data_IF_313382357834
#
_entry.id   IF_313382357834
#
_cell.length_a   1.000
_cell.length_b   1.000
_cell.length_c   1.000
_cell.angle_alpha   90.00
_cell.angle_beta   90.00
_cell.angle_gamma   90.00
#
_symmetry.space_group_name_H-M   'P 1'
#
loop_
_entity.id
_entity.type
_entity.pdbx_description
1 polymer ?
#
# COMPACT_ATOMS: atom_id res chain seq x y z
N UNK A 1 -7.68 -8.22 6.19
CA UNK A 1 -6.43 -7.64 6.08
C UNK A 1 -6.60 -5.87 6.71
N UNK A 2 -8.18 -4.93 6.40
CA UNK A 2 -8.36 -4.22 7.31
C UNK A 2 -8.46 -4.02 8.70
N UNK A 3 -9.22 -5.45 9.07
CA UNK A 3 -9.74 -5.73 10.29
C UNK A 3 -8.52 -6.30 11.02
N UNK A 4 -7.69 -6.97 10.25
CA UNK A 4 -6.58 -7.81 10.91
C UNK A 4 -5.78 -7.24 10.76
N UNK A 5 -4.16 -7.23 11.98
CA UNK A 5 -2.61 -5.86 11.83
C UNK A 5 -2.01 -6.55 10.69
N UNK A 6 -2.42 -7.80 9.98
CA UNK A 6 -1.56 -8.38 8.93
C UNK A 6 -2.33 -9.51 8.20
N UNK A 7 -1.47 -10.13 7.26
CA UNK A 7 -1.77 -11.25 6.44
C UNK A 7 -2.30 -12.17 7.34
N UNK A 8 -2.67 -12.38 8.65
CA UNK A 8 -2.99 -14.09 9.27
C UNK A 8 -4.15 -14.51 8.14
N UNK A 9 -4.25 -15.69 8.44
CA UNK A 9 -5.37 -16.48 7.82
C UNK A 9 -5.24 -16.45 6.01
N UNK A 10 -4.20 -15.63 5.36
CA UNK A 10 -4.12 -15.75 4.02
C UNK A 10 -2.32 -16.06 3.60
N UNK A 11 -1.86 -16.35 4.13
CA UNK A 11 -0.14 -16.74 4.27
C UNK A 11 -0.02 -17.45 3.03
N UNK A 12 -0.61 -18.69 3.15
CA UNK A 12 -0.57 -19.52 1.51
C UNK A 12 -1.10 -18.96 0.54
N UNK A 13 -1.85 -17.75 0.54
CA UNK A 13 -2.06 -16.94 -0.65
C UNK A 13 -1.08 -16.29 -1.13
N UNK A 14 -0.81 -15.32 0.14
CA UNK A 14 0.54 -14.56 0.25
C UNK A 14 1.69 -15.50 -1.02
N UNK A 15 2.13 -16.34 -0.36
CA UNK A 15 3.08 -17.27 -0.62
C UNK A 15 2.83 -17.54 -2.27
N UNK A 16 1.74 -17.88 -2.44
CA UNK A 16 1.35 -18.04 -4.36
C UNK A 16 1.51 -16.82 -5.13
N UNK A 17 1.39 -15.52 -4.30
CA UNK A 17 1.65 -14.81 -5.12
C UNK A 17 3.00 -13.90 -5.74
N UNK A 18 3.94 -14.84 -4.88
CA UNK A 18 5.37 -14.42 -5.12
C UNK A 18 5.73 -13.66 -4.20
N UNK A 19 7.08 -13.11 -4.53
CA UNK A 19 7.67 -12.27 -3.18
C UNK A 19 7.66 -12.36 -1.80
N UNK A 20 9.03 -11.52 -0.84
CA UNK A 20 8.78 -11.78 0.31
C UNK A 20 7.85 -10.80 0.96
N UNK A 21 7.29 -11.43 2.06
CA UNK A 21 5.79 -11.02 2.80
C UNK A 21 6.57 -10.81 4.30
N UNK A 22 7.07 -10.06 4.91
CA UNK A 22 7.36 -9.29 6.09
C UNK A 22 6.50 -8.43 6.62
N UNK A 23 6.41 -8.82 8.20
CA UNK A 23 5.63 -7.80 8.69
C UNK A 23 6.53 -7.56 9.79
N UNK A 24 7.27 -6.10 9.92
CA UNK A 24 8.20 -5.76 11.00
C UNK A 24 7.73 -4.28 11.69
N UNK A 25 7.63 -4.68 12.65
CA UNK A 25 7.33 -3.47 14.39
C UNK A 25 8.22 -3.15 14.70
N UNK A 26 8.36 -1.60 14.26
CA UNK A 26 9.28 -0.80 14.51
C UNK A 26 8.98 -0.47 16.24
N UNK A 27 9.95 -0.32 17.01
CA UNK A 27 9.42 0.02 18.38
C UNK A 27 9.80 1.72 17.98
N UNK A 28 9.12 2.42 19.03
CA UNK A 28 8.72 3.63 19.05
C UNK A 28 9.94 4.17 19.48
N UNK A 29 10.88 5.28 18.26
CA UNK A 29 11.73 5.60 19.11
C UNK A 29 11.22 7.57 19.63
N UNK A 30 10.84 7.46 20.98
CA UNK A 30 10.34 8.92 21.52
C UNK A 30 9.42 8.42 22.39
N UNK A 31 9.66 9.18 23.66
CA UNK A 31 8.42 9.67 25.02
C UNK A 31 7.35 9.88 24.43
N UNK A 32 6.64 9.27 23.41
CA UNK A 32 5.34 9.67 23.26
C UNK A 32 4.59 9.60 24.50
N UNK A 33 4.12 10.45 25.39
CA UNK A 33 3.10 10.15 26.46
C UNK A 33 1.81 9.22 26.02
N UNK A 34 1.42 8.07 26.72
CA UNK A 34 -0.15 7.80 25.92
C UNK A 34 -0.69 8.60 26.04
N UNK A 35 -1.23 9.83 25.71
CA UNK A 35 -2.42 10.42 25.52
C UNK A 35 -3.89 9.74 25.47
N UNK A 36 -4.60 9.97 25.93
CA UNK A 36 -6.12 9.40 25.77
C UNK A 36 -6.63 8.18 24.29
N UNK A 37 -6.61 7.55 24.67
CA UNK A 37 -7.59 6.41 23.38
C UNK A 37 -8.80 7.03 22.97
N UNK A 38 -8.37 8.58 22.02
CA UNK A 38 -8.96 8.29 20.88
C UNK A 38 -9.34 7.19 20.01
N UNK A 39 -10.09 6.88 19.73
CA UNK A 39 -9.88 6.02 18.26
C UNK A 39 -9.18 6.78 17.39
N UNK A 40 -7.69 6.93 17.60
CA UNK A 40 -7.17 7.75 16.40
C UNK A 40 -7.53 7.32 15.24
N UNK A 41 -7.73 7.77 14.04
CA UNK A 41 -7.89 7.84 12.51
C UNK A 41 -6.72 7.07 12.38
N UNK A 42 -6.71 5.89 11.76
CA UNK A 42 -5.81 5.12 11.65
C UNK A 42 -5.46 5.48 10.31
N UNK A 43 -4.08 5.97 10.05
CA UNK A 43 -3.18 6.17 8.95
C UNK A 43 -2.86 5.45 8.49
N UNK A 44 -2.37 5.03 7.61
CA UNK A 44 -2.13 4.02 6.19
C UNK A 44 -1.28 4.89 5.11
N UNK A 45 -0.16 4.20 5.16
CA UNK A 45 0.85 4.35 3.90
C UNK A 45 0.94 3.07 3.16
N UNK A 46 0.08 3.50 1.42
CA UNK A 46 0.71 2.60 0.58
C UNK A 46 1.11 2.63 -0.21
N UNK A 47 2.72 2.24 -0.58
CA UNK A 47 3.28 2.23 -1.54
C UNK A 47 3.81 1.67 -2.43
N UNK A 48 3.38 1.51 -3.61
CA UNK A 48 3.73 1.14 -4.65
C UNK A 48 4.46 1.20 -5.61
N UNK A 49 5.55 0.12 -5.95
CA UNK A 49 6.82 -0.05 -6.60
C UNK A 49 6.14 -0.27 -7.93
N UNK A 50 7.06 -0.01 -8.88
CA UNK A 50 6.93 -0.40 -10.49
C UNK A 50 5.94 0.56 -10.99
N UNK A 51 5.32 1.62 -9.74
CA UNK A 51 3.99 2.41 -10.58
C UNK A 51 2.26 1.68 -9.69
N UNK A 52 1.55 2.89 -10.35
CA UNK A 52 -0.07 2.54 -9.56
C UNK A 52 -0.72 3.40 -10.84
N UNK A 53 -1.59 2.57 -10.91
CA UNK A 53 -3.26 3.00 -11.93
C UNK A 53 -4.13 4.17 -11.19
N UNK A 54 -4.87 4.78 -11.67
CA UNK A 54 -5.87 5.20 -10.57
C UNK A 54 -7.39 4.65 -10.21
N UNK A 55 -7.65 3.41 -11.57
CA UNK A 55 -8.33 2.60 -10.59
C UNK A 55 -8.34 2.05 -9.27
N UNK A 56 -6.44 1.23 -9.00
CA UNK A 56 -5.84 1.01 -7.77
C UNK A 56 -6.43 2.09 -6.82
N UNK A 57 -5.84 3.35 -7.39
CA UNK A 57 -6.10 4.94 -6.05
C UNK A 57 -7.23 5.02 -5.75
N UNK A 58 -8.34 4.73 -6.90
CA UNK A 58 -10.02 4.79 -6.27
C UNK A 58 -10.26 3.17 -5.80
N UNK A 59 -10.03 2.67 -5.92
CA UNK A 59 -9.97 1.30 -4.94
C UNK A 59 -9.80 1.72 -3.49
N UNK A 60 -9.01 1.82 -3.35
CA UNK A 60 -8.01 1.72 -2.12
C UNK A 60 -8.93 3.84 -1.36
N UNK A 61 -9.21 4.36 -2.10
CA UNK A 61 -9.76 5.70 -1.50
C UNK A 61 -11.55 5.02 -1.31
N UNK A 62 -11.76 3.96 -1.57
CA UNK A 62 -13.39 3.14 -1.80
C UNK A 62 -13.16 2.58 -0.19
N UNK A 63 -12.33 1.95 -0.47
CA UNK A 63 -11.87 1.21 1.00
C UNK A 63 -11.59 2.13 2.39
N UNK A 64 -10.94 3.22 2.02
CA UNK A 64 -10.95 4.28 3.14
C UNK A 64 -11.93 4.58 3.40
N UNK A 65 -12.52 4.74 2.38
CA UNK A 65 -13.86 5.66 2.99
C UNK A 65 -15.21 4.77 3.70
N UNK A 66 -15.18 3.56 2.99
CA UNK A 66 -15.62 2.49 3.81
C UNK A 66 -15.21 1.82 5.23
N UNK A 67 -13.87 2.16 5.65
CA UNK A 67 -13.67 1.52 6.65
C UNK A 67 -12.88 2.74 8.05
N UNK A 68 -13.09 3.81 7.13
CA UNK A 68 -13.01 5.18 8.22
C UNK A 68 -11.56 4.92 8.22
N UNK A 69 -10.83 4.75 7.31
CA UNK A 69 -9.12 5.07 7.51
C UNK A 69 -8.72 6.49 6.65
N UNK A 70 -7.61 6.59 6.77
CA UNK A 70 -6.41 7.59 6.04
C UNK A 70 -5.95 7.02 5.43
N UNK A 71 -5.89 6.68 4.47
CA UNK A 71 -4.99 6.35 3.23
C UNK A 71 -4.23 7.28 2.66
N UNK A 72 -2.63 6.85 2.49
CA UNK A 72 -2.05 7.91 1.65
C UNK A 72 -1.13 6.92 0.99
N UNK A 73 -1.45 7.49 -0.73
CA UNK A 73 -0.73 6.34 -1.74
C UNK A 73 0.39 6.72 -2.21
N UNK A 74 1.45 5.95 -1.77
CA UNK A 74 2.52 6.40 -2.67
C UNK A 74 3.19 6.18 -3.62
N UNK A 75 3.58 6.37 -4.78
CA UNK A 75 3.85 5.33 -6.13
C UNK A 75 5.22 6.03 -6.51
N UNK A 76 6.08 4.94 -7.30
CA UNK A 76 7.38 5.69 -7.84
C UNK A 76 6.65 5.97 -9.74
N UNK A 77 5.78 5.91 -9.50
CA UNK A 77 4.74 6.54 -11.15
C UNK A 77 3.32 6.20 -11.00
N UNK A 78 2.95 7.30 -11.47
CA UNK A 78 1.22 7.16 -11.67
C UNK A 78 1.16 6.76 -13.34
N UNK A 79 1.03 5.42 -13.37
CA UNK A 79 0.69 4.62 -14.88
C UNK A 79 -0.48 4.52 -15.37
N UNK A 80 -0.41 3.72 -16.73
CA UNK A 80 -1.54 3.24 -17.76
C UNK A 80 -0.62 2.23 -17.94
N UNK A 81 -1.59 0.89 -18.82
CA UNK A 81 -0.99 -0.12 -19.51
C UNK A 81 -0.16 0.44 -20.82
N UNK A 82 -0.38 1.12 -21.72
CA UNK A 82 0.71 1.45 -22.90
C UNK A 82 1.47 2.21 -21.72
N UNK A 83 1.52 3.31 -20.79
CA UNK A 83 3.03 3.17 -20.09
C UNK A 83 3.80 2.73 -20.15
N UNK A 84 2.95 2.00 -19.52
CA UNK A 84 3.59 0.60 -18.75
C UNK A 84 4.63 0.21 -19.78
N UNK A 85 3.58 -0.83 -20.70
CA UNK A 85 4.71 -1.15 -21.94
C UNK A 85 5.61 -0.44 -22.75
N UNK A 86 5.20 0.82 -22.89
CA UNK A 86 6.07 1.66 -23.46
C UNK A 86 7.76 1.61 -22.90
N UNK A 87 7.89 1.58 -21.38
CA UNK A 87 8.22 1.50 -20.41
C UNK A 87 9.54 0.57 -21.02
N UNK A 88 8.72 -0.34 -21.18
CA UNK A 88 9.70 -1.80 -21.28
C UNK A 88 10.33 -2.27 -22.90
N UNK A 89 9.60 -1.29 -23.80
CA UNK A 89 10.18 -1.07 -25.23
C UNK A 89 11.50 -0.39 -25.32
N UNK A 90 12.16 -1.35 -25.88
CA UNK A 90 13.52 -0.40 -25.94
C UNK A 90 13.48 0.44 -27.09
N UNK A 91 13.84 2.13 -26.90
CA UNK A 91 13.50 3.46 -27.79
C UNK A 91 14.79 3.17 -28.45
N UNK A 92 14.27 2.58 -29.87
CA UNK A 92 15.26 2.68 -31.29
C UNK A 92 15.36 4.38 -31.34
N UNK A 93 16.40 4.61 -31.04
CA UNK A 93 16.87 6.29 -31.58
C UNK A 93 17.69 6.11 -33.05
N UNK A 94 16.43 6.54 -33.87
CA UNK A 94 17.39 7.20 -35.02
C UNK A 94 17.79 8.31 -34.81
#
# INVERSE_FOLDING_TARGET
ILTRETLIGLEDVGRMCGGLHADVKAKPHGSSMPGPSNPAMKVVLVFFLGGCTFSEITALRLIAKLHGLKIIVATTAITTSSRFIESLVEKVQR
#
